data_IF_331260222896
#
_entry.id   IF_331260222896
#
_cell.length_a   1.000
_cell.length_b   1.000
_cell.length_c   1.000
_cell.angle_alpha   90.00
_cell.angle_beta   90.00
_cell.angle_gamma   90.00
#
_symmetry.space_group_name_H-M   'P 1'
#
loop_
_entity.id
_entity.type
_entity.pdbx_description
1 polymer ?
#
# COMPACT_ATOMS: atom_id res chain seq x y z
N UNK A 1 -17.77 -7.01 9.00
CA UNK A 1 -17.30 -6.67 7.18
C UNK A 1 -16.70 -5.59 6.94
N UNK A 2 -15.25 -5.36 8.23
CA UNK A 2 -14.94 -3.90 8.33
C UNK A 2 -13.24 -4.83 8.14
N UNK A 3 -12.92 -6.29 8.76
CA UNK A 3 -11.53 -6.59 9.57
C UNK A 3 -10.46 -6.17 9.04
N UNK A 4 -10.47 -5.88 7.21
CA UNK A 4 -9.19 -5.51 6.89
C UNK A 4 -9.06 -4.29 6.54
N UNK A 5 -9.96 -3.35 6.40
CA UNK A 5 -9.93 -1.63 6.70
C UNK A 5 -9.18 -1.44 7.71
N UNK A 6 -8.23 -0.61 7.17
CA UNK A 6 -7.63 0.14 7.81
C UNK A 6 -7.61 1.55 8.06
N UNK A 7 -6.82 2.18 9.08
CA UNK A 7 -7.39 4.06 9.01
C UNK A 7 -7.51 4.81 7.74
N UNK A 8 -6.82 4.62 6.91
CA UNK A 8 -6.47 5.04 5.24
C UNK A 8 -7.64 4.83 4.56
N UNK A 9 -8.16 3.58 4.35
CA UNK A 9 -8.92 3.30 3.26
C UNK A 9 -10.24 4.13 3.95
N UNK A 10 -11.15 4.07 5.30
CA UNK A 10 -11.89 4.33 5.74
C UNK A 10 -11.82 5.88 5.62
N UNK A 11 -10.52 6.61 5.30
CA UNK A 11 -10.78 8.09 5.99
C UNK A 11 -11.05 8.85 4.04
N UNK A 12 -10.70 7.86 3.33
CA UNK A 12 -10.53 7.65 1.58
C UNK A 12 -12.37 7.57 1.37
N UNK A 13 -13.03 6.61 1.73
CA UNK A 13 -14.33 6.41 2.31
C UNK A 13 -15.24 7.58 2.79
N UNK A 14 -14.87 8.08 3.96
CA UNK A 14 -15.45 9.03 4.64
C UNK A 14 -15.19 10.32 3.85
N UNK A 15 -14.49 10.84 3.17
CA UNK A 15 -14.11 11.89 1.88
C UNK A 15 -15.46 11.66 0.52
N UNK A 16 -15.07 9.92 0.23
CA UNK A 16 -16.06 10.51 -1.23
C UNK A 16 -17.29 10.19 -0.75
N UNK A 17 -17.52 9.84 0.73
CA UNK A 17 -18.89 10.13 1.16
C UNK A 17 -18.96 11.50 1.11
N UNK A 18 -18.64 12.97 1.35
CA UNK A 18 -18.75 14.00 1.09
C UNK A 18 -18.42 14.25 3.33
N UNK A 19 -18.16 13.48 3.50
CA UNK A 19 -18.05 13.45 4.98
C UNK A 19 -16.66 14.16 5.80
N UNK A 20 -16.01 15.18 6.54
CA UNK A 20 -15.12 15.32 6.89
C UNK A 20 -14.41 14.34 8.24
N UNK A 21 -12.75 14.27 7.81
CA UNK A 21 -11.86 13.80 8.38
C UNK A 21 -11.58 14.95 8.97
N UNK A 22 -10.91 14.26 10.54
CA UNK A 22 -10.43 14.95 11.56
C UNK A 22 -9.23 14.04 11.30
N UNK A 23 -8.06 14.73 11.96
CA UNK A 23 -6.20 14.12 12.65
C UNK A 23 -6.62 13.04 12.95
N UNK A 24 -7.62 13.96 14.72
CA UNK A 24 -7.98 12.53 15.27
C UNK A 24 -9.20 11.60 15.41
N UNK A 25 -9.39 11.35 14.60
CA UNK A 25 -10.61 10.28 14.15
C UNK A 25 -9.71 8.96 14.45
N UNK A 26 -10.40 8.48 15.03
CA UNK A 26 -10.32 6.75 15.40
C UNK A 26 -10.68 5.95 14.08
N UNK A 27 -10.32 4.60 14.01
CA UNK A 27 -10.93 3.64 12.84
C UNK A 27 -12.28 3.33 13.53
N UNK A 28 -12.89 3.71 14.43
CA UNK A 28 -14.19 3.48 14.90
C UNK A 28 -14.70 4.47 14.81
N UNK A 29 -14.48 5.95 15.14
CA UNK A 29 -14.95 6.93 14.36
C UNK A 29 -15.49 6.94 12.84
N UNK A 30 -14.80 6.43 12.44
CA UNK A 30 -14.13 6.86 10.93
C UNK A 30 -15.86 5.56 10.11
N UNK A 31 -15.73 4.23 11.23
CA UNK A 31 -16.88 3.70 10.80
C UNK A 31 -18.02 3.98 11.34
N UNK A 32 -18.23 4.68 12.16
CA UNK A 32 -19.38 5.85 12.89
C UNK A 32 -19.40 6.48 11.35
N UNK A 33 -18.62 7.23 11.46
CA UNK A 33 -19.09 8.12 10.40
C UNK A 33 -19.80 7.85 8.31
N UNK A 34 -19.41 6.56 8.74
CA UNK A 34 -19.32 6.05 7.53
C UNK A 34 -21.05 5.48 7.69
N UNK A 35 -21.28 4.84 8.63
CA UNK A 35 -22.11 3.97 9.06
C UNK A 35 -23.71 5.33 9.16
N UNK A 36 -23.32 6.27 9.69
CA UNK A 36 -24.33 7.41 9.62
C UNK A 36 -24.45 8.52 8.39
N UNK A 37 -23.84 7.69 7.57
CA UNK A 37 -24.03 8.60 5.67
C UNK A 37 -25.54 8.37 5.41
N UNK A 38 -25.84 9.54 5.00
CA UNK A 38 -27.05 8.79 3.86
C UNK A 38 -27.31 8.24 2.81
N UNK A 39 -25.70 8.35 2.40
CA UNK A 39 -25.75 7.17 1.34
C UNK A 39 -25.62 6.07 1.66
N UNK A 40 -25.47 5.57 2.92
CA UNK A 40 -25.03 3.67 3.75
C UNK A 40 -26.25 3.77 4.16
N UNK A 41 -27.15 4.44 4.33
CA UNK A 41 -28.85 4.48 4.85
C UNK A 41 -29.41 4.61 3.39
N UNK A 42 -29.38 5.13 2.41
CA UNK A 42 -29.73 4.72 1.09
C UNK A 42 -29.12 3.32 -0.04
N UNK A 43 -28.16 2.88 0.67
CA UNK A 43 -27.55 1.74 -0.25
C UNK A 43 -25.78 1.68 0.44
N UNK A 44 -26.66 0.73 1.00
CA UNK A 44 -24.86 0.35 1.92
C UNK A 44 -24.53 -0.58 1.30
N UNK A 45 -25.12 -1.56 -0.15
CA UNK A 45 -24.02 -1.99 -0.72
C UNK A 45 -23.13 -1.50 -1.39
N UNK A 46 -23.58 -0.35 -1.92
CA UNK A 46 -22.80 0.78 -2.74
C UNK A 46 -21.43 0.67 -2.10
N UNK A 47 -21.80 1.48 -0.36
CA UNK A 47 -20.27 1.94 0.34
C UNK A 47 -19.83 0.48 0.92
N UNK A 48 -20.34 -0.52 0.88
CA UNK A 48 -19.27 -1.97 1.10
C UNK A 48 -18.52 -2.14 -0.12
N UNK A 49 -19.10 -2.10 -1.26
CA UNK A 49 -18.29 -2.04 -1.93
C UNK A 49 -17.12 -1.16 -2.66
N UNK A 50 -17.44 0.09 -2.55
CA UNK A 50 -16.41 0.94 -2.48
C UNK A 50 -15.25 0.49 -1.00
N UNK A 51 -15.62 0.87 0.07
CA UNK A 51 -15.18 -0.31 0.71
C UNK A 51 -13.81 -0.94 0.46
N UNK A 52 -14.35 -1.72 -0.32
CA UNK A 52 -13.83 -3.16 -0.97
C UNK A 52 -12.98 -2.91 -1.84
N UNK A 53 -13.29 -1.71 -2.80
CA UNK A 53 -12.57 -1.23 -4.25
C UNK A 53 -11.52 -0.63 -3.09
N UNK A 54 -11.37 0.31 -2.28
CA UNK A 54 -10.23 0.76 -1.84
C UNK A 54 -8.91 0.44 -0.86
N UNK A 55 -9.53 -1.01 -0.28
CA UNK A 55 -9.25 -2.36 0.15
C UNK A 55 -8.27 -2.91 -0.77
N UNK A 56 -8.78 -3.54 -1.98
CA UNK A 56 -7.95 -3.70 -3.42
C UNK A 56 -7.07 -2.92 -3.78
N UNK A 57 -6.98 -1.75 -4.27
CA UNK A 57 -6.21 -0.92 -4.65
C UNK A 57 -4.75 -0.47 -3.76
N UNK A 58 -5.68 -0.52 -2.65
CA UNK A 58 -3.86 -0.12 -1.68
C UNK A 58 -3.07 -1.95 -1.62
N UNK A 59 -3.90 -2.58 -1.57
CA UNK A 59 -3.12 -4.31 -1.37
C UNK A 59 -2.86 -3.98 -2.83
N UNK A 60 -2.91 -3.74 -3.88
CA UNK A 60 -2.65 -4.01 -5.21
C UNK A 60 -1.20 -2.75 -5.75
N UNK A 61 -1.26 -2.19 -4.87
CA UNK A 61 0.06 -0.98 -4.69
C UNK A 61 1.02 -1.66 -3.29
N UNK A 62 0.52 -2.18 -2.85
CA UNK A 62 1.68 -2.76 -1.89
C UNK A 62 2.42 -3.81 -2.30
N UNK A 63 1.94 -4.42 -3.22
CA UNK A 63 2.05 -5.76 -4.10
C UNK A 63 2.90 -5.45 -5.12
N UNK A 64 2.36 -4.49 -5.53
CA UNK A 64 3.57 -3.35 -6.69
C UNK A 64 4.86 -3.36 -6.38
N UNK A 65 4.70 -2.17 -5.21
CA UNK A 65 5.82 -2.01 -4.64
C UNK A 65 6.47 -2.98 -4.12
N UNK A 66 6.11 -3.85 -2.99
CA UNK A 66 6.71 -5.00 -2.53
C UNK A 66 7.77 -5.86 -4.23
N UNK A 67 7.14 -5.94 -5.51
CA UNK A 67 8.18 -6.24 -6.45
C UNK A 67 8.84 -5.87 -6.89
N UNK A 68 8.90 -4.08 -7.46
CA UNK A 68 9.74 -3.05 -7.12
C UNK A 68 11.01 -3.14 -6.52
N UNK A 69 10.92 -3.33 -5.06
CA UNK A 69 11.74 -3.60 -4.00
C UNK A 69 12.03 -4.71 -4.50
N UNK A 70 12.08 -5.97 -4.65
CA UNK A 70 12.37 -7.21 -4.43
C UNK A 70 13.87 -6.81 -5.80
N UNK A 71 12.88 -6.46 -7.55
CA UNK A 71 13.67 -6.14 -8.24
C UNK A 71 14.85 -5.41 -7.82
N UNK A 72 14.90 -4.36 -7.20
CA UNK A 72 15.91 -3.71 -7.05
C UNK A 72 17.00 -4.21 -6.27
N UNK A 73 16.77 -5.13 -5.03
CA UNK A 73 17.45 -5.97 -4.34
C UNK A 73 18.37 -6.77 -5.61
N UNK A 74 17.49 -7.23 -6.34
CA UNK A 74 17.88 -8.46 -6.93
C UNK A 74 19.13 -8.27 -8.08
N UNK A 75 18.84 -6.37 -8.44
CA UNK A 75 19.66 -6.12 -9.59
C UNK A 75 20.92 -5.54 -8.28
N UNK A 76 20.43 -5.00 -7.66
CA UNK A 76 22.38 -4.41 -7.02
C UNK A 76 22.83 -5.74 -6.09
N UNK A 77 22.17 -7.04 -6.42
CA UNK A 77 23.25 -8.45 -5.97
C UNK A 77 24.16 -8.60 -7.06
N UNK A 78 23.17 -8.87 -8.47
CA UNK A 78 23.64 -8.84 -9.93
C UNK A 78 25.09 -7.65 -10.11
N UNK A 79 24.74 -6.60 -9.46
CA UNK A 79 25.93 -5.89 -9.85
C UNK A 79 26.98 -5.81 -8.59
N UNK A 80 26.63 -5.98 -7.63
CA UNK A 80 27.72 -6.44 -6.72
C UNK A 80 29.06 -7.46 -7.00
N UNK A 81 27.84 -8.78 -7.43
CA UNK A 81 28.58 -9.85 -8.08
C UNK A 81 29.73 -9.38 -8.91
N UNK A 82 29.18 -8.68 -10.34
CA UNK A 82 30.57 -8.28 -11.76
C UNK A 82 31.25 -7.15 -10.51
N UNK A 83 31.34 -6.77 -9.80
CA UNK A 83 31.95 -5.54 -9.40
C UNK A 83 32.84 -6.81 -8.19
N UNK A 84 32.34 -7.57 -7.62
CA UNK A 84 33.21 -8.69 -6.66
C UNK A 84 34.31 -9.17 -8.14
N UNK A 85 33.84 -9.88 -9.09
CA UNK A 85 34.65 -10.41 -10.33
C UNK A 85 35.34 -8.98 -10.76
N UNK A 86 35.22 -8.20 -10.74
CA UNK A 86 36.24 -7.27 -11.49
C UNK A 86 37.23 -7.05 -10.60
N UNK A 87 37.02 -6.93 -9.53
CA UNK A 87 38.02 -6.66 -8.70
C UNK A 87 39.13 -7.79 -8.43
N UNK A 88 38.55 -9.38 -8.18
CA UNK A 88 39.64 -10.56 -8.23
C UNK A 88 40.37 -10.49 -9.66
N UNK A 89 39.60 -9.92 -10.75
CA UNK A 89 40.17 -10.00 -12.32
C UNK A 89 41.65 -9.30 -12.60
N UNK A 90 41.47 -8.14 -11.25
CA UNK A 90 42.19 -6.73 -11.56
C UNK A 90 43.61 -7.20 -10.47
N UNK A 91 42.95 -8.18 -9.12
CA UNK A 91 44.11 -8.75 -8.30
C UNK A 91 44.79 -9.87 -8.90
N UNK A 92 44.46 -10.42 -9.82
CA UNK A 92 44.98 -11.56 -10.61
C UNK A 92 46.03 -10.85 -11.47
N UNK A 93 45.91 -10.23 -11.93
CA UNK A 93 46.47 -9.19 -12.79
C UNK A 93 47.53 -8.29 -12.73
N UNK A 94 47.50 -8.30 -11.44
CA UNK A 94 48.57 -7.33 -10.49
C UNK A 94 49.58 -8.06 -9.44
N UNK A 95 49.52 -9.76 -9.71
CA UNK A 95 49.99 -10.47 -9.41
C UNK A 95 50.86 -11.50 -10.02
N UNK A 96 51.00 -11.12 -11.34
CA UNK A 96 51.85 -11.30 -12.44
C UNK A 96 52.29 -10.87 -13.44
#
# INVERSE_FOLDING_TARGET
MYKIAVKEDLIRVVEELDGTVESTDTIAKLKTKIEKSSTFESDADFVKTLIKNYIDERVSRNERQATLEKQKIELAKLQLAQLEKEVELQMTKIKH
#
